data_IF_767870682485
#
_entry.id   IF_767870682485
#
_cell.length_a   1.000
_cell.length_b   1.000
_cell.length_c   1.000
_cell.angle_alpha   90.00
_cell.angle_beta   90.00
_cell.angle_gamma   90.00
#
_symmetry.space_group_name_H-M   'P 1'
#
loop_
_entity.id
_entity.type
_entity.pdbx_description
1 polymer ?
#
# COMPACT_ATOMS: atom_id res chain seq x y z
N UNK A 1 -27.54 122.39 -58.98
CA UNK A 1 -27.16 121.61 -58.37
C UNK A 1 -27.19 120.21 -58.56
N UNK A 2 -25.81 119.44 -59.14
CA UNK A 2 -25.89 117.92 -59.27
C UNK A 2 -26.14 117.17 -58.52
N UNK A 3 -26.97 116.19 -58.70
CA UNK A 3 -26.93 114.93 -57.33
C UNK A 3 -26.16 114.16 -57.80
N UNK A 4 -25.17 114.48 -56.57
CA UNK A 4 -24.28 113.38 -56.67
C UNK A 4 -25.16 111.88 -56.79
N UNK A 5 -24.34 111.10 -57.58
CA UNK A 5 -25.47 109.37 -57.64
C UNK A 5 -24.40 108.62 -56.26
N UNK A 6 -25.13 107.94 -55.69
CA UNK A 6 -25.33 107.21 -54.73
C UNK A 6 -24.49 106.10 -55.40
N UNK A 7 -23.14 105.38 -54.94
CA UNK A 7 -22.72 104.51 -54.97
C UNK A 7 -22.32 102.97 -53.94
N UNK A 8 -22.08 101.92 -54.10
CA UNK A 8 -21.76 100.81 -54.14
C UNK A 8 -20.84 100.83 -52.84
N UNK A 9 -19.98 101.61 -53.14
CA UNK A 9 -18.43 101.71 -51.62
C UNK A 9 -19.16 102.54 -50.68
N UNK A 10 -20.11 103.44 -50.69
CA UNK A 10 -20.78 104.26 -50.19
C UNK A 10 -21.20 103.75 -48.94
N UNK A 11 -22.11 103.19 -49.63
CA UNK A 11 -23.34 102.02 -49.35
C UNK A 11 -22.68 101.36 -47.97
N UNK A 12 -21.45 101.01 -48.67
CA UNK A 12 -20.64 99.46 -48.10
C UNK A 12 -19.82 100.07 -46.90
N UNK A 13 -19.55 101.33 -46.87
CA UNK A 13 -18.83 101.72 -45.88
C UNK A 13 -20.32 102.40 -44.67
N UNK A 14 -21.32 102.94 -44.98
CA UNK A 14 -22.00 103.24 -44.32
C UNK A 14 -22.49 101.73 -43.37
N UNK A 15 -22.65 101.13 -44.19
CA UNK A 15 -22.98 99.73 -43.74
C UNK A 15 -21.98 98.86 -42.64
N UNK A 16 -20.96 98.90 -42.88
CA UNK A 16 -20.40 98.64 -42.29
C UNK A 16 -19.88 99.79 -40.85
N UNK A 17 -20.13 100.80 -41.18
CA UNK A 17 -20.03 101.70 -39.51
C UNK A 17 -21.16 101.06 -39.03
N UNK A 18 -22.40 101.26 -39.45
CA UNK A 18 -24.01 100.95 -38.44
C UNK A 18 -23.45 99.64 -38.12
N UNK A 19 -23.02 98.34 -38.54
CA UNK A 19 -22.65 97.49 -38.04
C UNK A 19 -21.53 96.94 -36.77
N UNK A 20 -20.43 98.16 -37.49
CA UNK A 20 -19.35 98.58 -36.16
C UNK A 20 -19.96 99.06 -34.92
N UNK A 21 -21.06 99.26 -35.08
CA UNK A 21 -21.74 100.52 -33.94
C UNK A 21 -22.72 99.64 -33.06
N UNK A 22 -23.03 98.27 -33.65
CA UNK A 22 -23.90 97.10 -33.01
C UNK A 22 -25.08 97.74 -33.49
N UNK A 23 -25.36 98.01 -34.80
CA UNK A 23 -26.62 98.28 -34.50
C UNK A 23 -27.34 97.29 -35.81
N UNK A 24 -28.80 97.06 -35.96
CA UNK A 24 -29.28 96.26 -37.41
C UNK A 24 -28.74 97.24 -38.35
N UNK A 25 -28.08 96.48 -39.02
CA UNK A 25 -27.57 97.52 -40.60
C UNK A 25 -29.05 96.91 -41.33
N UNK A 26 -29.87 97.99 -40.84
CA UNK A 26 -31.21 98.39 -42.14
C UNK A 26 -31.35 99.42 -42.71
N UNK A 27 -31.85 99.13 -43.88
CA UNK A 27 -32.12 100.23 -44.97
C UNK A 27 -31.91 101.87 -44.60
N UNK A 28 -32.88 102.14 -43.76
CA UNK A 28 -33.41 103.38 -42.65
C UNK A 28 -31.77 103.95 -42.16
N UNK A 29 -31.05 103.07 -41.70
CA UNK A 29 -29.71 103.41 -40.68
C UNK A 29 -28.75 103.99 -41.15
N UNK A 30 -28.55 102.90 -43.08
CA UNK A 30 -27.70 103.31 -43.91
C UNK A 30 -28.10 105.03 -44.61
N UNK A 31 -29.29 104.66 -45.03
CA UNK A 31 -29.87 106.00 -45.39
C UNK A 31 -29.16 107.57 -44.73
N UNK A 32 -29.44 107.16 -43.07
CA UNK A 32 -29.18 108.10 -42.04
C UNK A 32 -27.87 108.51 -42.04
N UNK A 33 -26.81 107.49 -42.02
CA UNK A 33 -25.49 107.51 -42.23
C UNK A 33 -25.21 107.89 -43.45
N UNK A 34 -26.03 108.22 -44.38
CA UNK A 34 -25.36 109.14 -45.88
C UNK A 34 -25.78 110.35 -45.71
N UNK A 35 -26.65 110.42 -45.10
CA UNK A 35 -27.35 111.86 -45.42
C UNK A 35 -28.23 112.12 -46.92
N UNK A 36 -28.46 110.75 -47.29
CA UNK A 36 -29.35 110.72 -47.89
C UNK A 36 -30.98 109.61 -48.06
N UNK A 37 -31.57 110.21 -49.33
CA UNK A 37 -32.91 109.87 -49.08
C UNK A 37 -32.73 108.09 -49.64
N UNK A 38 -33.57 107.22 -48.46
CA UNK A 38 -33.55 105.74 -48.53
C UNK A 38 -34.36 105.51 -50.31
N UNK A 39 -33.37 105.64 -51.32
CA UNK A 39 -33.38 105.40 -52.78
C UNK A 39 -33.54 103.89 -52.97
N UNK A 40 -33.97 103.25 -54.30
CA UNK A 40 -34.06 101.83 -54.78
C UNK A 40 -32.46 101.48 -54.90
N UNK A 41 -31.37 102.84 -55.29
CA UNK A 41 -30.01 102.05 -55.44
C UNK A 41 -29.44 101.82 -54.48
N UNK A 42 -29.69 102.43 -52.81
CA UNK A 42 -29.40 102.40 -51.45
C UNK A 42 -29.86 100.71 -51.56
N UNK A 43 -30.81 100.33 -51.38
CA UNK A 43 -31.45 99.13 -51.05
C UNK A 43 -30.69 97.94 -52.17
N UNK A 44 -30.37 98.42 -53.22
CA UNK A 44 -30.05 97.27 -54.07
C UNK A 44 -28.24 97.03 -53.77
N UNK A 45 -27.60 98.02 -53.26
CA UNK A 45 -26.18 98.31 -52.66
C UNK A 45 -26.24 97.46 -51.34
N UNK A 46 -26.79 97.52 -50.89
CA UNK A 46 -27.26 96.86 -49.16
C UNK A 46 -27.18 95.65 -49.11
N UNK A 47 -28.26 95.31 -50.28
CA UNK A 47 -28.17 93.86 -50.23
C UNK A 47 -27.09 93.30 -50.90
N UNK A 48 -26.46 93.57 -51.78
CA UNK A 48 -25.53 93.52 -52.22
C UNK A 48 -24.11 93.28 -51.43
N UNK A 49 -23.92 94.14 -50.46
CA UNK A 49 -22.83 94.07 -49.15
C UNK A 49 -23.60 92.99 -48.72
N UNK A 50 -25.13 92.89 -48.14
CA UNK A 50 -25.26 91.63 -47.40
C UNK A 50 -25.32 89.97 -47.94
N UNK A 51 -24.89 90.32 -49.20
CA UNK A 51 -24.64 88.75 -49.62
C UNK A 51 -23.19 88.62 -49.52
N UNK A 52 -21.91 89.53 -49.68
CA UNK A 52 -20.44 89.43 -49.46
C UNK A 52 -20.06 89.36 -47.91
N UNK A 53 -21.66 89.00 -46.70
CA UNK A 53 -20.86 89.33 -45.61
C UNK A 53 -21.10 87.93 -44.89
N UNK A 54 -20.05 87.06 -44.33
CA UNK A 54 -20.02 86.52 -43.76
C UNK A 54 -21.38 85.59 -42.91
N UNK A 55 -21.98 84.68 -43.34
CA UNK A 55 -23.52 84.13 -42.28
C UNK A 55 -22.61 84.22 -40.73
N UNK A 56 -23.39 84.52 -39.83
CA UNK A 56 -23.33 84.65 -38.27
C UNK A 56 -22.65 83.06 -37.83
N UNK A 57 -21.80 82.50 -37.45
CA UNK A 57 -21.68 81.55 -36.49
C UNK A 57 -23.19 80.83 -35.64
N UNK A 58 -23.76 79.60 -36.35
CA UNK A 58 -25.01 79.35 -35.63
C UNK A 58 -23.79 77.73 -34.85
N UNK A 59 -24.25 78.70 -33.09
CA UNK A 59 -23.76 77.75 -32.05
C UNK A 59 -23.84 76.49 -32.35
N UNK A 60 -23.09 75.64 -32.04
CA UNK A 60 -22.89 74.10 -32.12
C UNK A 60 -23.93 73.31 -31.27
N UNK A 61 -24.22 72.68 -31.39
CA UNK A 61 -25.68 72.45 -30.13
C UNK A 61 -24.69 71.13 -29.89
N UNK A 62 -24.87 71.39 -28.49
CA UNK A 62 -24.02 70.41 -27.39
C UNK A 62 -25.51 69.40 -26.63
N UNK A 63 -24.29 68.08 -26.46
CA UNK A 63 -25.43 67.25 -25.82
C UNK A 63 -25.79 68.04 -24.54
N UNK A 64 -27.46 67.76 -24.14
CA UNK A 64 -27.69 67.69 -23.11
C UNK A 64 -27.19 66.97 -21.97
N UNK A 65 -26.92 67.07 -20.63
CA UNK A 65 -26.32 66.66 -19.26
C UNK A 65 -27.18 65.59 -18.92
N UNK A 66 -28.21 65.37 -18.78
CA UNK A 66 -29.42 64.20 -18.51
C UNK A 66 -28.87 63.20 -19.73
N UNK A 67 -29.21 63.39 -21.02
CA UNK A 67 -29.15 62.26 -21.77
C UNK A 67 -27.43 61.55 -21.81
N UNK A 68 -26.27 62.34 -21.51
CA UNK A 68 -25.30 61.77 -21.09
C UNK A 68 -24.59 60.78 -20.18
N UNK A 69 -25.04 61.37 -19.05
CA UNK A 69 -25.78 60.94 -17.57
C UNK A 69 -26.76 59.36 -18.29
N UNK A 70 -27.88 59.29 -18.97
CA UNK A 70 -28.59 58.12 -19.43
C UNK A 70 -27.39 57.46 -20.26
N UNK A 71 -26.93 57.85 -21.07
CA UNK A 71 -26.06 57.28 -22.15
C UNK A 71 -25.47 56.60 -21.30
N UNK A 72 -24.38 57.18 -20.43
CA UNK A 72 -23.03 56.35 -19.55
C UNK A 72 -23.80 55.55 -18.55
N UNK A 73 -25.41 55.34 -17.89
CA UNK A 73 -25.74 54.86 -16.84
C UNK A 73 -26.33 53.48 -17.80
N UNK A 74 -26.99 53.39 -18.94
CA UNK A 74 -27.03 52.49 -20.25
C UNK A 74 -26.00 51.57 -20.05
N UNK A 75 -24.58 52.22 -20.38
CA UNK A 75 -23.33 51.55 -20.71
C UNK A 75 -22.74 50.43 -19.53
N UNK A 76 -22.77 51.29 -18.36
CA UNK A 76 -22.23 50.45 -17.15
C UNK A 76 -23.14 48.92 -17.08
N UNK A 77 -24.85 49.57 -17.34
CA UNK A 77 -25.67 48.28 -16.93
C UNK A 77 -24.94 47.54 -18.28
N UNK A 78 -25.79 47.75 -19.34
CA UNK A 78 -24.85 46.18 -20.42
C UNK A 78 -23.77 46.30 -19.84
N UNK A 79 -22.44 46.92 -19.84
CA UNK A 79 -21.23 46.07 -19.48
C UNK A 79 -21.69 45.19 -18.52
N UNK A 80 -22.14 45.46 -16.99
CA UNK A 80 -22.28 44.68 -16.15
C UNK A 80 -23.34 43.37 -15.98
N UNK A 81 -23.84 43.37 -16.95
CA UNK A 81 -25.33 42.45 -17.52
C UNK A 81 -24.33 41.26 -18.61
N UNK A 82 -23.80 42.28 -19.58
CA UNK A 82 -22.20 41.05 -20.15
C UNK A 82 -21.38 40.57 -19.66
N UNK A 83 -21.16 41.28 -18.50
CA UNK A 83 -20.05 40.51 -18.08
C UNK A 83 -20.30 39.56 -16.83
N UNK A 84 -21.55 39.65 -16.54
CA UNK A 84 -22.37 38.41 -15.46
C UNK A 84 -22.10 37.34 -15.84
N UNK A 85 -22.70 36.82 -17.07
CA UNK A 85 -22.17 35.32 -17.36
C UNK A 85 -20.79 34.69 -17.10
N UNK A 86 -19.84 35.43 -17.47
CA UNK A 86 -18.20 35.43 -17.41
C UNK A 86 -17.97 35.51 -15.76
N UNK A 87 -18.47 36.27 -14.92
CA UNK A 87 -18.19 35.96 -13.91
C UNK A 87 -18.55 34.75 -12.79
N UNK A 88 -20.01 34.80 -13.27
CA UNK A 88 -20.23 33.94 -12.90
C UNK A 88 -19.61 32.33 -13.01
N UNK A 89 -19.65 32.07 -15.02
CA UNK A 89 -18.48 31.06 -14.58
C UNK A 89 -17.50 30.82 -14.24
N UNK A 90 -16.32 31.88 -13.90
CA UNK A 90 -15.08 31.66 -13.54
C UNK A 90 -15.81 31.42 -11.64
N UNK A 91 -16.66 31.99 -10.90
CA UNK A 91 -17.14 31.45 -9.89
C UNK A 91 -17.63 30.04 -9.75
N UNK A 92 -18.27 29.75 -10.91
CA UNK A 92 -18.51 27.92 -10.78
C UNK A 92 -17.34 27.46 -11.16
N UNK A 93 -15.91 27.96 -11.79
CA UNK A 93 -15.20 27.14 -12.31
C UNK A 93 -14.26 26.75 -10.87
N UNK A 94 -13.69 28.39 -10.32
CA UNK A 94 -13.67 28.32 -8.88
C UNK A 94 -13.75 27.13 -8.20
N UNK A 95 -14.79 27.00 -7.93
CA UNK A 95 -15.73 26.25 -7.14
C UNK A 95 -15.28 24.80 -7.06
N UNK A 96 -15.73 24.56 -8.56
CA UNK A 96 -15.23 22.94 -8.98
C UNK A 96 -13.80 22.81 -8.54
N UNK A 97 -12.56 23.32 -9.13
CA UNK A 97 -11.56 23.53 -8.54
C UNK A 97 -11.02 22.99 -7.19
N UNK A 98 -11.82 24.02 -6.02
CA UNK A 98 -11.84 23.51 -4.56
C UNK A 98 -12.19 22.20 -4.52
N UNK A 99 -13.33 22.03 -5.16
CA UNK A 99 -14.01 20.54 -4.85
C UNK A 99 -12.84 19.79 -5.37
N UNK A 100 -12.22 19.53 -6.50
CA UNK A 100 -11.42 18.69 -7.27
C UNK A 100 -10.31 18.91 -5.99
N UNK A 101 -9.25 19.73 -5.93
CA UNK A 101 -8.23 19.77 -4.63
C UNK A 101 -8.82 18.95 -3.35
N UNK A 102 -9.83 19.33 -3.10
CA UNK A 102 -10.52 18.72 -1.92
C UNK A 102 -10.52 17.21 -1.99
N UNK A 103 -11.31 16.54 -3.04
CA UNK A 103 -11.39 15.48 -3.30
C UNK A 103 -9.71 14.36 -3.67
N UNK A 104 -9.04 15.01 -4.32
CA UNK A 104 -8.02 14.75 -4.68
C UNK A 104 -6.54 14.45 -3.36
N UNK A 105 -6.96 15.60 -2.62
CA UNK A 105 -6.34 15.06 -1.13
C UNK A 105 -6.70 14.19 -0.48
N UNK A 106 -8.23 13.78 -0.03
CA UNK A 106 -8.96 12.93 0.38
C UNK A 106 -8.36 11.44 -0.38
N UNK A 107 -8.17 11.36 -1.22
CA UNK A 107 -8.24 10.16 -2.46
C UNK A 107 -6.00 10.00 -2.05
N UNK A 108 -5.39 10.74 -1.98
CA UNK A 108 -4.63 10.65 -1.94
C UNK A 108 -3.80 10.28 -0.27
N UNK A 109 -4.32 10.94 0.59
CA UNK A 109 -5.00 10.28 2.05
C UNK A 109 -5.74 8.63 2.32
N UNK A 110 -6.39 8.26 1.19
CA UNK A 110 -6.47 6.99 1.07
C UNK A 110 -5.81 6.00 0.87
N UNK A 111 -5.29 6.29 -0.74
CA UNK A 111 -3.68 5.69 -1.01
C UNK A 111 -2.83 5.55 0.06
N UNK A 112 -2.38 6.57 0.80
CA UNK A 112 -1.21 6.75 1.81
C UNK A 112 -1.64 5.56 2.84
N UNK A 113 -2.93 5.17 3.56
CA UNK A 113 -3.25 4.68 4.79
C UNK A 113 -3.22 2.86 4.18
N UNK A 114 -4.04 2.77 2.60
CA UNK A 114 -3.61 1.43 2.07
C UNK A 114 -2.27 1.18 1.75
N UNK A 115 -1.72 1.75 1.53
CA UNK A 115 -0.18 1.54 1.02
C UNK A 115 0.53 1.18 3.37
N UNK A 116 0.29 2.08 3.44
CA UNK A 116 0.58 1.69 4.71
C UNK A 116 0.14 0.23 5.01
N UNK A 117 -1.37 0.13 5.21
CA UNK A 117 -1.79 -1.36 5.55
C UNK A 117 -1.38 -2.54 4.95
N UNK A 118 -0.56 -2.35 3.67
CA UNK A 118 -0.02 -2.97 2.86
C UNK A 118 1.18 -3.60 3.23
N UNK A 119 2.33 -2.45 3.55
CA UNK A 119 3.03 -2.79 3.93
C UNK A 119 3.26 -3.24 5.23
N UNK A 120 2.69 -3.00 6.57
CA UNK A 120 1.75 -3.66 7.72
C UNK A 120 1.70 -5.24 7.35
N UNK A 121 0.91 -5.51 6.24
CA UNK A 121 0.74 -7.00 6.24
C UNK A 121 1.62 -7.65 5.29
N UNK A 122 2.82 -7.15 4.98
CA UNK A 122 3.76 -7.65 4.30
C UNK A 122 4.64 -8.01 4.90
N UNK A 123 4.92 -7.25 6.18
CA UNK A 123 5.79 -7.23 7.24
C UNK A 123 5.30 -8.27 8.41
N UNK A 124 3.53 -8.58 8.59
CA UNK A 124 3.85 -9.43 9.05
C UNK A 124 3.91 -11.09 8.54
N UNK A 125 3.54 -10.70 7.15
CA UNK A 125 3.75 -12.21 6.29
C UNK A 125 4.97 -12.53 6.27
N UNK A 126 5.76 -11.67 6.58
CA UNK A 126 7.37 -12.02 6.69
C UNK A 126 7.63 -12.51 8.08
N UNK A 127 7.38 -12.18 9.22
CA UNK A 127 7.10 -12.76 10.48
C UNK A 127 6.60 -14.17 10.56
N UNK A 128 5.65 -14.35 9.87
CA UNK A 128 4.67 -15.65 9.94
C UNK A 128 5.74 -16.67 8.98
N UNK A 129 5.92 -16.52 8.25
CA UNK A 129 7.32 -17.31 7.37
C UNK A 129 8.00 -17.73 8.03
N UNK A 130 9.00 -17.16 8.93
CA UNK A 130 9.91 -17.10 9.61
C UNK A 130 9.81 -18.00 10.89
N UNK A 131 8.38 -17.94 11.41
CA UNK A 131 7.69 -18.80 11.98
C UNK A 131 7.14 -20.05 11.30
N UNK A 132 7.25 -20.40 10.68
CA UNK A 132 6.82 -21.52 9.70
C UNK A 132 7.54 -22.34 9.80
N UNK A 133 8.79 -21.35 8.99
CA UNK A 133 10.30 -22.52 8.52
C UNK A 133 10.86 -22.78 9.86
N UNK A 134 10.96 -21.78 10.86
CA UNK A 134 11.93 -22.51 12.21
C UNK A 134 10.25 -23.63 12.82
N UNK A 135 9.52 -23.66 12.92
CA UNK A 135 8.73 -24.56 13.28
C UNK A 135 8.51 -25.50 12.77
N UNK A 136 8.52 -25.91 11.30
CA UNK A 136 8.99 -26.97 10.07
C UNK A 136 10.21 -27.94 10.34
N UNK A 137 11.32 -26.65 10.87
CA UNK A 137 12.76 -27.10 11.50
C UNK A 137 12.70 -28.06 12.32
N UNK A 138 11.80 -27.91 13.34
CA UNK A 138 11.39 -28.14 15.06
C UNK A 138 11.00 -29.31 14.56
N UNK A 139 9.84 -29.60 14.14
CA UNK A 139 8.54 -30.65 13.66
C UNK A 139 9.48 -31.75 13.37
N UNK A 140 10.42 -31.65 12.01
CA UNK A 140 11.66 -32.33 11.41
C UNK A 140 12.28 -32.65 12.09
N UNK A 141 12.82 -32.19 13.00
CA UNK A 141 13.92 -32.56 14.49
C UNK A 141 13.13 -33.60 15.34
N UNK A 142 12.17 -33.29 15.99
CA UNK A 142 11.13 -34.11 16.31
C UNK A 142 10.44 -35.78 15.94
N UNK A 143 10.34 -35.43 14.60
CA UNK A 143 10.43 -36.49 13.55
C UNK A 143 11.26 -37.40 13.95
N UNK A 144 12.68 -36.23 13.76
CA UNK A 144 13.59 -37.67 13.71
C UNK A 144 14.57 -38.60 15.15
N UNK A 145 14.44 -37.75 15.85
CA UNK A 145 14.27 -38.11 17.46
C UNK A 145 13.30 -39.30 17.57
N UNK A 146 12.27 -39.29 17.78
CA UNK A 146 11.09 -39.95 17.58
C UNK A 146 11.58 -40.95 16.87
N UNK A 147 11.67 -41.18 15.60
CA UNK A 147 12.18 -42.36 14.58
C UNK A 147 13.45 -43.28 15.30
N UNK A 148 14.14 -42.70 15.38
CA UNK A 148 15.28 -43.26 15.80
C UNK A 148 14.85 -43.52 17.68
N UNK A 149 14.40 -43.50 18.67
CA UNK A 149 13.79 -43.70 19.57
C UNK A 149 13.25 -44.81 19.47
N UNK A 150 12.24 -45.31 17.95
CA UNK A 150 11.58 -46.25 18.34
C UNK A 150 11.90 -47.18 17.35
N UNK A 151 13.20 -46.96 16.50
CA UNK A 151 14.33 -47.77 15.96
C UNK A 151 15.19 -48.66 17.33
N UNK A 152 15.79 -47.48 17.78
CA UNK A 152 16.06 -48.22 19.04
C UNK A 152 15.59 -48.80 20.59
N UNK A 153 14.49 -48.80 20.01
CA UNK A 153 13.83 -49.68 21.15
C UNK A 153 13.20 -50.65 20.24
N UNK A 154 13.04 -50.97 18.95
CA UNK A 154 12.94 -52.09 18.41
C UNK A 154 14.20 -52.81 18.52
N UNK A 155 15.50 -52.31 18.19
CA UNK A 155 16.97 -52.84 18.19
C UNK A 155 17.27 -53.43 19.87
N UNK A 156 16.40 -52.54 20.79
CA UNK A 156 16.66 -53.60 22.03
C UNK A 156 16.13 -54.73 22.31
N UNK A 157 15.02 -54.31 21.93
CA UNK A 157 13.96 -55.65 21.98
C UNK A 157 14.02 -56.88 20.87
N UNK A 158 14.74 -56.85 20.30
CA UNK A 158 15.16 -57.93 19.70
C UNK A 158 16.59 -58.54 20.33
N UNK A 159 17.56 -57.60 20.93
CA UNK A 159 18.46 -57.87 21.55
C UNK A 159 18.38 -58.66 22.75
N UNK A 160 17.06 -58.29 23.81
CA UNK A 160 16.65 -58.87 24.76
C UNK A 160 15.55 -60.65 24.40
N UNK A 161 14.97 -60.36 23.20
CA UNK A 161 14.70 -61.87 22.58
C UNK A 161 15.85 -62.63 22.70
N UNK A 162 16.46 -62.56 21.76
CA UNK A 162 17.79 -63.31 20.95
C UNK A 162 18.84 -63.56 22.95
N UNK A 163 19.30 -62.73 23.99
CA UNK A 163 19.75 -63.24 24.73
C UNK A 163 19.07 -64.34 25.63
N UNK A 164 17.42 -63.63 25.98
CA UNK A 164 16.38 -64.61 26.18
C UNK A 164 16.62 -66.13 25.73
N UNK A 165 16.87 -66.15 24.78
CA UNK A 165 17.24 -67.49 23.80
C UNK A 165 17.97 -68.22 24.45
N UNK A 166 18.89 -67.59 24.32
CA UNK A 166 20.96 -67.84 24.55
C UNK A 166 20.53 -68.22 26.46
N UNK A 167 20.03 -67.60 26.83
CA UNK A 167 19.50 -68.30 28.65
C UNK A 167 18.99 -69.32 28.49
N UNK A 168 17.78 -69.68 27.72
CA UNK A 168 17.07 -70.96 27.56
C UNK A 168 17.68 -72.29 27.18
N UNK A 169 18.79 -71.78 26.38
CA UNK A 169 19.52 -73.09 25.53
C UNK A 169 21.01 -73.47 27.08
N UNK A 170 21.55 -72.13 27.56
CA UNK A 170 22.36 -72.45 28.29
C UNK A 170 22.06 -73.34 29.64
N UNK A 171 20.52 -72.98 30.12
CA UNK A 171 20.25 -73.41 31.24
C UNK A 171 19.45 -74.87 30.57
N UNK A 172 19.31 -75.17 29.19
CA UNK A 172 19.20 -76.80 28.97
C UNK A 172 20.62 -77.58 29.15
N UNK A 173 21.26 -76.59 28.35
CA UNK A 173 23.05 -77.23 28.35
C UNK A 173 23.29 -77.59 30.19
N UNK A 174 23.22 -76.74 31.20
CA UNK A 174 23.27 -77.25 32.25
C UNK A 174 22.62 -77.97 33.02
N UNK A 175 21.27 -78.58 32.56
CA UNK A 175 20.24 -79.39 32.99
C UNK A 175 20.72 -80.78 32.84
N UNK A 176 21.13 -80.62 31.05
CA UNK A 176 21.15 -81.98 30.32
C UNK A 176 22.79 -82.52 31.13
N UNK A 177 23.74 -81.53 31.47
CA UNK A 177 25.27 -81.64 32.15
C UNK A 177 25.15 -82.08 33.56
N UNK A 178 23.97 -81.77 34.41
CA UNK A 178 23.90 -82.36 35.64
C UNK A 178 23.33 -83.09 35.87
N UNK A 179 22.36 -83.91 35.02
CA UNK A 179 21.94 -85.13 34.69
C UNK A 179 22.32 -85.79 34.34
N UNK A 180 23.71 -85.60 33.49
CA UNK A 180 24.97 -86.60 32.75
C UNK A 180 25.67 -86.80 34.12
N UNK A 181 25.88 -86.02 34.98
CA UNK A 181 26.91 -85.84 36.06
C UNK A 181 26.40 -86.84 37.32
N UNK A 182 25.08 -86.30 37.56
CA UNK A 182 24.64 -87.53 38.51
C UNK A 182 24.62 -88.82 38.06
N UNK A 183 23.63 -89.48 36.47
CA UNK A 183 24.54 -90.45 35.99
C UNK A 183 25.93 -90.92 36.30
N UNK A 184 27.07 -90.48 36.21
CA UNK A 184 28.27 -91.01 36.44
C UNK A 184 28.40 -91.09 37.15
N UNK A 185 28.56 -90.16 38.56
CA UNK A 185 28.04 -90.75 39.69
C UNK A 185 27.22 -92.34 40.55
N UNK A 186 26.22 -91.82 40.19
CA UNK A 186 25.26 -93.22 40.44
C UNK A 186 26.28 -94.76 39.70
N UNK A 187 26.66 -94.49 38.11
CA UNK A 187 27.38 -95.60 37.75
C UNK A 187 29.04 -95.96 38.56
N UNK A 188 29.37 -94.68 38.76
CA UNK A 188 30.61 -94.82 39.76
C UNK A 188 30.23 -95.61 41.36
N UNK A 189 29.33 -95.37 42.11
CA UNK A 189 28.85 -95.54 43.42
C UNK A 189 28.24 -97.09 43.17
N UNK A 190 27.88 -97.30 41.90
CA UNK A 190 27.29 -99.25 41.69
C UNK A 190 28.48 -99.54 41.32
N UNK A 191 29.35 -99.50 40.92
CA UNK A 191 30.69 -99.98 40.52
C UNK A 191 31.91 -100.51 41.60
N UNK A 192 31.73 -99.29 42.73
CA UNK A 192 32.15 -99.10 44.02
C UNK A 192 31.47 -100.08 45.12
N UNK A 193 30.17 -100.38 44.81
CA UNK A 193 29.58 -101.05 45.78
C UNK A 193 29.74 -102.80 45.04
N UNK A 194 29.61 -103.04 43.67
CA UNK A 194 30.23 -104.09 43.19
C UNK A 194 31.29 -104.01 43.87
N UNK A 195 32.59 -103.77 43.58
CA UNK A 195 33.67 -103.85 43.75
C UNK A 195 33.78 -104.14 45.78
N UNK A 196 33.29 -103.34 46.12
CA UNK A 196 33.19 -103.94 48.13
C UNK A 196 32.40 -105.16 48.01
N UNK A 197 31.25 -105.47 47.10
CA UNK A 197 30.89 -106.64 47.32
C UNK A 197 31.81 -107.97 47.08
N UNK A 198 32.69 -107.79 45.59
CA UNK A 198 33.72 -108.63 45.46
C UNK A 198 34.62 -109.02 46.54
N UNK A 199 35.13 -107.73 46.89
CA UNK A 199 36.28 -107.58 48.39
C UNK A 199 35.32 -108.15 49.73
N UNK A 200 34.51 -108.52 49.72
CA UNK A 200 33.51 -109.06 50.73
C UNK A 200 33.56 -110.68 50.31
N UNK A 201 33.21 -110.95 48.99
CA UNK A 201 33.45 -112.55 48.60
C UNK A 201 34.39 -113.10 49.09
N UNK A 202 35.47 -112.46 48.27
CA UNK A 202 37.09 -113.10 48.63
C UNK A 202 37.48 -113.22 49.52
N UNK A 203 36.90 -112.08 50.46
CA UNK A 203 37.58 -112.54 52.05
C UNK A 203 36.89 -113.19 52.91
N UNK A 204 35.38 -113.78 52.53
CA UNK A 204 34.75 -114.90 52.65
C UNK A 204 35.20 -116.39 52.30
N UNK A 205 35.99 -116.16 51.15
CA UNK A 205 36.39 -117.39 50.51
C UNK A 205 38.20 -117.59 51.38
N UNK A 206 38.45 -116.51 51.58
CA UNK A 206 39.78 -116.39 51.95
C UNK A 206 40.01 -117.55 53.35
N UNK A 207 38.56 -116.78 54.43
CA UNK A 207 38.39 -117.27 55.35
C UNK A 207 37.94 -118.97 55.43
N UNK A 208 36.99 -119.21 54.55
CA UNK A 208 36.72 -120.78 54.26
C UNK A 208 38.22 -121.34 53.71
N UNK A 209 38.78 -121.17 53.31
CA UNK A 209 39.88 -122.07 52.86
C UNK A 209 40.52 -122.01 53.87
N UNK A 210 41.01 -121.14 54.85
CA UNK A 210 41.78 -121.53 55.68
C UNK A 210 41.23 -122.22 56.69
N UNK A 211 39.74 -121.84 57.06
CA UNK A 211 39.01 -123.34 57.92
C UNK A 211 39.42 -124.71 57.45
N UNK A 212 39.02 -124.47 56.24
CA UNK A 212 39.37 -125.85 55.19
C UNK A 212 41.02 -126.73 55.71
N UNK A 213 41.71 -125.65 55.22
CA UNK A 213 43.42 -126.05 55.78
C UNK A 213 42.92 -126.50 57.04
N UNK A 214 42.94 -125.44 58.07
CA UNK A 214 43.37 -125.90 59.23
C UNK A 214 42.35 -127.39 59.66
N UNK A 215 41.46 -127.88 59.36
CA UNK A 215 40.08 -129.18 59.13
C UNK A 215 41.32 -130.36 59.04
N UNK A 216 42.00 -129.83 57.57
CA UNK A 216 43.18 -130.93 57.27
C UNK A 216 43.81 -131.21 57.56
N UNK A 217 44.78 -130.66 57.95
CA UNK A 217 46.03 -130.07 59.46
C UNK A 217 45.32 -131.11 60.52
N UNK A 218 44.29 -130.68 61.17
CA UNK A 218 43.79 -131.04 62.20
C UNK A 218 43.40 -133.13 62.02
N UNK A 219 42.88 -133.73 60.91
CA UNK A 219 43.15 -134.82 60.24
C UNK A 219 44.27 -135.44 60.12
N UNK A 220 45.31 -134.97 59.88
CA UNK A 220 46.66 -135.14 59.15
C UNK A 220 47.30 -135.75 60.40
N UNK A 221 46.90 -135.21 61.81
CA UNK A 221 47.55 -134.91 62.76
C UNK A 221 47.04 -136.03 63.71
N UNK A 222 45.50 -136.17 63.29
CA UNK A 222 44.82 -137.57 63.95
C UNK A 222 45.25 -138.62 63.09
N UNK A 223 45.77 -138.45 61.71
CA UNK A 223 45.85 -139.96 61.62
C UNK A 223 47.31 -140.71 61.01
N UNK A 224 48.32 -139.81 61.85
CA UNK A 224 49.66 -140.26 62.13
C UNK A 224 49.87 -140.15 63.93
N UNK A 225 48.84 -140.91 63.94
CA UNK A 225 49.07 -141.59 65.71
C UNK A 225 48.74 -143.04 65.08
#
# INVERSE_FOLDING_TARGET
MASAAVTFEAVAAAAAGVQASGQPVTIEAVSAALDAPATIAVHQHLAAWRSTQPPAPVPAPELPADVLAALTGWARRYADEAGAASRAGLAQTSSDLDALLDASAGLEAERDAVTAARDEALEILAERDETIERLQAELRNARQIATDALVGKAKDQLAIEGKDSQLADLRQQLERNVAAAAADSDRRLAAEMELVGAITARDNFAAEIQELRARLDARQVRGAG
#
